data_IF_322646029021
#
_entry.id   IF_322646029021
#
_cell.length_a   1.000
_cell.length_b   1.000
_cell.length_c   1.000
_cell.angle_alpha   90.00
_cell.angle_beta   90.00
_cell.angle_gamma   90.00
#
_symmetry.space_group_name_H-M   'P 1'
#
loop_
_entity.id
_entity.type
_entity.pdbx_description
1 polymer ?
#
# COMPACT_ATOMS: atom_id res chain seq x y z
N UNK A 1 -9.33 8.21 13.56
CA UNK A 1 -9.50 7.32 13.97
C UNK A 1 -11.18 6.72 13.53
N UNK A 2 -11.76 5.98 13.25
CA UNK A 2 -13.30 5.64 12.97
C UNK A 2 -14.14 5.39 14.14
N UNK A 3 -14.71 6.16 14.18
CA UNK A 3 -15.82 6.01 15.35
C UNK A 3 -16.40 4.91 15.30
N UNK A 4 -16.49 4.17 16.76
CA UNK A 4 -17.04 3.03 16.87
C UNK A 4 -18.55 2.25 15.94
N UNK A 5 -18.82 3.60 15.99
CA UNK A 5 -20.56 3.38 14.92
C UNK A 5 -20.08 3.40 13.48
N UNK A 6 -19.23 3.63 12.60
CA UNK A 6 -18.84 3.27 11.56
C UNK A 6 -18.86 1.75 11.01
N UNK A 7 -19.97 1.02 10.29
CA UNK A 7 -20.06 -0.10 9.63
C UNK A 7 -18.71 -0.49 8.66
N UNK A 8 -17.77 -0.96 8.70
CA UNK A 8 -16.97 -1.86 8.07
C UNK A 8 -17.41 -1.83 6.62
N UNK A 9 -16.05 -1.56 6.26
CA UNK A 9 -16.23 -1.94 4.48
C UNK A 9 -16.94 -3.79 4.37
N UNK A 10 -16.62 -4.52 5.18
CA UNK A 10 -16.95 -6.12 4.91
C UNK A 10 -18.61 -6.22 5.40
N UNK A 11 -18.66 -5.38 6.31
CA UNK A 11 -19.70 -5.15 7.36
C UNK A 11 -21.08 -4.49 5.99
N UNK A 12 -20.77 -3.60 5.42
CA UNK A 12 -21.44 -2.97 4.07
C UNK A 12 -21.70 -3.96 3.23
N UNK A 13 -20.69 -4.79 2.96
CA UNK A 13 -21.36 -5.65 1.87
C UNK A 13 -21.74 -6.80 2.29
N UNK A 14 -21.46 -7.44 3.47
CA UNK A 14 -22.42 -8.07 4.37
C UNK A 14 -23.71 -7.95 4.43
N UNK A 15 -24.25 -6.88 4.43
CA UNK A 15 -25.22 -5.44 4.72
C UNK A 15 -26.28 -5.80 3.17
N UNK A 16 -25.41 -5.76 2.26
CA UNK A 16 -26.05 -5.20 0.36
C UNK A 16 -26.52 -7.20 0.42
N UNK A 17 -25.64 -7.90 0.83
CA UNK A 17 -25.45 -9.37 0.42
C UNK A 17 -26.74 -9.91 0.76
N UNK A 18 -27.10 -9.60 2.14
CA UNK A 18 -28.39 -10.20 2.98
C UNK A 18 -29.47 -9.28 2.62
N UNK A 19 -29.30 -8.02 1.68
CA UNK A 19 -30.87 -7.33 1.12
C UNK A 19 -31.12 -7.98 0.08
N UNK A 20 -30.05 -8.72 -1.06
CA UNK A 20 -30.19 -9.23 -2.20
C UNK A 20 -31.21 -9.97 -2.63
N UNK A 21 -31.72 -10.93 -2.11
CA UNK A 21 -32.83 -11.43 -2.33
C UNK A 21 -33.86 -10.83 -2.04
N UNK A 22 -34.06 -10.13 -1.07
CA UNK A 22 -35.45 -8.70 -1.01
C UNK A 22 -35.36 -8.34 -1.94
N UNK A 23 -34.65 -7.64 -2.72
CA UNK A 23 -34.37 -6.70 -3.94
C UNK A 23 -34.61 -7.07 -5.27
N UNK A 24 -33.72 -8.78 -5.23
CA UNK A 24 -34.23 -9.31 -6.39
C UNK A 24 -35.75 -9.65 -6.51
N UNK A 25 -36.63 -9.96 -5.61
CA UNK A 25 -38.07 -10.61 -5.96
C UNK A 25 -39.03 -9.00 -5.64
N UNK A 26 -38.33 -7.97 -5.15
CA UNK A 26 -39.27 -6.73 -5.14
C UNK A 26 -39.60 -6.39 -6.78
N UNK A 27 -41.41 -5.62 -6.46
CA UNK A 27 -41.73 -4.74 -7.16
C UNK A 27 -40.47 -3.72 -7.41
N UNK A 28 -41.33 -2.69 -8.60
CA UNK A 28 -40.01 -1.36 -8.85
C UNK A 28 -40.64 -0.70 -8.03
N UNK A 29 -41.39 0.00 -7.14
CA UNK A 29 -41.70 1.13 -6.41
C UNK A 29 -40.51 0.50 -4.97
N UNK A 30 -40.78 -1.02 -4.38
CA UNK A 30 -40.24 -1.80 -3.47
C UNK A 30 -38.64 -1.27 -3.76
N UNK A 31 -38.34 -1.91 -4.74
CA UNK A 31 -36.81 -1.89 -5.15
C UNK A 31 -36.05 -0.21 -4.59
N UNK A 32 -37.23 1.09 -5.68
CA UNK A 32 -36.56 2.46 -5.23
C UNK A 32 -36.36 2.51 -4.15
N UNK A 33 -37.65 2.26 -2.74
CA UNK A 33 -37.34 2.29 -1.15
C UNK A 33 -36.22 1.41 -0.76
N UNK A 34 -36.14 0.10 -1.24
CA UNK A 34 -34.69 -0.53 -0.52
C UNK A 34 -33.97 -0.19 -1.17
N UNK A 35 -33.28 0.51 -2.31
CA UNK A 35 -31.98 0.93 -2.73
C UNK A 35 -31.79 2.69 -1.92
N UNK A 36 -32.79 3.44 -1.16
CA UNK A 36 -33.01 4.15 -0.25
C UNK A 36 -32.22 3.25 0.90
N UNK A 37 -33.21 2.99 1.19
CA UNK A 37 -32.97 2.12 2.36
C UNK A 37 -31.04 1.88 2.78
N UNK A 38 -31.19 1.11 1.83
CA UNK A 38 -29.74 0.20 2.09
C UNK A 38 -28.31 1.66 1.24
N UNK A 39 -28.96 2.74 0.91
CA UNK A 39 -27.47 4.13 1.06
C UNK A 39 -27.90 4.58 2.12
N UNK A 40 -28.64 4.44 2.64
CA UNK A 40 -28.85 5.62 4.32
C UNK A 40 -27.92 4.19 5.01
N UNK A 41 -28.36 2.98 5.01
CA UNK A 41 -27.47 2.57 6.33
C UNK A 41 -26.52 2.20 5.42
N UNK A 42 -25.59 1.82 4.80
CA UNK A 42 -24.25 1.72 4.15
C UNK A 42 -23.70 2.80 4.00
N UNK A 43 -24.33 4.13 4.05
CA UNK A 43 -23.53 4.87 3.72
C UNK A 43 -22.65 5.03 1.92
N UNK A 44 -23.06 3.98 1.57
CA UNK A 44 -22.79 3.85 0.09
C UNK A 44 -23.54 4.93 -1.39
N UNK A 45 -22.94 4.97 -2.09
CA UNK A 45 -23.93 5.61 -3.26
C UNK A 45 -24.91 4.77 -4.03
N UNK A 46 -25.66 5.62 -4.21
CA UNK A 46 -27.01 4.30 -5.01
C UNK A 46 -26.05 3.23 -5.86
N UNK A 47 -25.98 4.10 -7.61
CA UNK A 47 -25.01 3.51 -8.14
C UNK A 47 -23.61 1.92 -7.88
N UNK A 48 -23.36 2.94 -6.87
CA UNK A 48 -22.18 1.65 -5.78
C UNK A 48 -23.33 0.59 -5.65
N UNK A 49 -24.12 0.72 -5.03
CA UNK A 49 -25.14 -0.30 -4.37
C UNK A 49 -25.81 -1.41 -5.65
N UNK A 50 -26.42 -0.94 -6.81
CA UNK A 50 -26.60 -1.44 -7.75
C UNK A 50 -25.96 -2.40 -8.21
N UNK A 51 -24.66 -1.94 -8.36
CA UNK A 51 -23.49 -2.60 -8.92
C UNK A 51 -23.19 -3.92 -7.95
N UNK A 52 -23.54 -3.99 -7.06
CA UNK A 52 -23.01 -4.32 -5.80
C UNK A 52 -23.91 -5.95 -6.23
N UNK A 53 -25.55 -5.50 -5.89
CA UNK A 53 -26.37 -6.34 -6.33
C UNK A 53 -26.63 -6.97 -7.79
N UNK A 54 -26.20 -6.35 -8.65
CA UNK A 54 -25.82 -6.70 -10.16
C UNK A 54 -24.70 -7.98 -10.48
N UNK A 55 -23.73 -7.51 -9.66
CA UNK A 55 -22.40 -8.06 -9.35
C UNK A 55 -22.42 -9.76 -9.10
N UNK A 56 -21.80 -10.67 -9.87
CA UNK A 56 -21.69 -11.92 -9.90
C UNK A 56 -20.96 -12.64 -8.64
N UNK A 57 -20.22 -11.52 -7.73
CA UNK A 57 -20.14 -11.75 -6.45
C UNK A 57 -19.59 -10.90 -5.60
N UNK A 58 -20.60 -10.51 -4.27
CA UNK A 58 -20.20 -9.59 -3.02
C UNK A 58 -18.60 -9.86 -2.54
N UNK A 59 -18.43 -10.97 -2.77
CA UNK A 59 -16.84 -11.14 -1.99
C UNK A 59 -15.61 -10.23 -2.22
N UNK A 60 -15.10 -9.60 -1.99
CA UNK A 60 -13.52 -8.62 -1.83
C UNK A 60 -12.62 -9.55 -3.23
N UNK A 61 -12.74 -9.16 -4.34
CA UNK A 61 -11.73 -10.05 -4.96
C UNK A 61 -10.33 -9.41 -4.48
N UNK A 62 -9.59 -10.83 -3.92
CA UNK A 62 -8.20 -10.70 -3.43
C UNK A 62 -7.57 -10.45 -4.71
N UNK A 63 -6.24 -9.22 -4.66
CA UNK A 63 -5.49 -9.17 -5.95
C UNK A 63 -4.34 -10.64 -6.09
N UNK A 64 -4.82 -11.64 -7.59
CA UNK A 64 -4.08 -12.83 -8.01
C UNK A 64 -3.23 -12.48 -7.72
N UNK A 65 -2.33 -11.33 -8.58
CA UNK A 65 -0.81 -10.98 -8.37
C UNK A 65 -0.47 -9.90 -7.67
N UNK A 66 0.38 -10.00 -6.78
CA UNK A 66 1.17 -8.80 -6.27
C UNK A 66 2.11 -7.81 -7.20
N UNK A 67 2.12 -6.50 -6.48
CA UNK A 67 2.72 -6.15 -7.98
C UNK A 67 4.30 -6.47 -7.85
N UNK A 68 5.29 -6.62 -8.27
CA UNK A 68 6.41 -6.78 -8.42
C UNK A 68 7.37 -5.50 -7.67
N UNK A 69 8.07 -5.71 -7.17
CA UNK A 69 8.85 -4.96 -6.10
C UNK A 69 9.79 -4.18 -7.38
N UNK A 70 10.07 -2.95 -7.89
CA UNK A 70 10.44 -1.98 -8.31
C UNK A 70 12.25 -2.60 -7.68
N UNK A 71 12.56 -2.19 -6.56
CA UNK A 71 13.99 -1.72 -5.97
C UNK A 71 14.06 -3.30 -5.25
N UNK A 72 15.04 -4.11 -5.64
CA UNK A 72 15.32 -5.64 -4.94
C UNK A 72 16.05 -5.31 -3.78
N UNK A 73 16.72 -6.52 -2.75
CA UNK A 73 17.16 -6.20 -1.70
C UNK A 73 18.78 -5.72 -2.25
N UNK A 74 19.36 -5.74 -3.21
CA UNK A 74 20.45 -5.19 -3.39
C UNK A 74 20.39 -3.54 -3.24
N UNK A 75 19.78 -2.98 -3.97
CA UNK A 75 19.62 -1.73 -3.88
C UNK A 75 19.20 -0.90 -2.40
N UNK A 76 18.35 -1.98 -1.78
CA UNK A 76 18.01 -1.68 -0.14
C UNK A 76 19.11 -1.69 0.58
N UNK A 77 20.52 -2.48 0.37
CA UNK A 77 21.43 -3.36 0.84
C UNK A 77 22.39 -1.62 0.43
N UNK A 78 22.28 -1.53 -0.80
CA UNK A 78 23.14 -0.05 -0.93
C UNK A 78 22.69 1.31 -0.26
N UNK A 79 21.45 1.69 0.03
CA UNK A 79 20.66 2.67 0.38
C UNK A 79 21.26 2.54 1.67
N UNK A 80 21.40 1.67 2.68
CA UNK A 80 21.43 1.14 4.33
C UNK A 80 23.11 1.69 4.19
N UNK A 81 23.88 1.23 3.37
CA UNK A 81 25.19 0.87 3.27
C UNK A 81 25.96 2.52 3.69
N UNK A 82 25.13 3.06 2.01
CA UNK A 82 25.14 4.72 2.34
C UNK A 82 25.00 5.56 3.31
N UNK A 83 23.51 5.20 3.82
CA UNK A 83 23.05 5.87 5.01
C UNK A 83 23.68 5.86 5.78
N UNK A 84 24.46 4.80 6.48
CA UNK A 84 25.44 4.12 7.37
C UNK A 84 26.95 5.45 7.56
N UNK A 85 27.16 5.52 6.17
CA UNK A 85 28.68 6.18 6.04
C UNK A 85 28.14 7.58 5.72
N UNK A 86 27.31 8.20 5.80
CA UNK A 86 26.98 9.51 5.91
C UNK A 86 26.45 9.76 7.56
N UNK A 87 26.45 8.84 8.24
CA UNK A 87 26.00 9.64 9.73
C UNK A 87 24.07 9.62 9.92
N UNK A 88 23.84 8.70 9.33
CA UNK A 88 22.01 8.18 9.23
C UNK A 88 20.93 9.74 8.98
N UNK A 89 21.62 10.47 7.89
CA UNK A 89 20.96 11.47 7.57
C UNK A 89 19.27 11.23 6.97
N UNK A 90 18.81 12.27 6.53
CA UNK A 90 17.32 12.08 6.61
C UNK A 90 17.01 11.79 4.85
N UNK A 91 15.94 11.20 4.04
CA UNK A 91 15.92 10.39 2.84
C UNK A 91 15.91 11.81 1.80
N UNK A 92 15.62 13.04 2.22
CA UNK A 92 15.28 14.12 0.95
C UNK A 92 17.15 14.72 0.92
N UNK A 93 17.73 14.46 2.01
CA UNK A 93 19.58 14.42 1.81
C UNK A 93 19.98 13.59 1.30
N UNK A 94 19.87 12.59 1.60
CA UNK A 94 20.48 11.10 1.27
C UNK A 94 20.36 10.98 -0.14
N UNK A 95 19.23 11.53 -0.51
CA UNK A 95 18.75 10.74 -2.19
C UNK A 95 19.34 11.31 -3.30
N UNK A 96 19.74 12.72 -3.10
CA UNK A 96 20.59 13.51 -4.28
C UNK A 96 22.32 12.98 -4.51
N UNK A 97 22.60 12.50 -3.04
CA UNK A 97 24.03 11.78 -2.70
C UNK A 97 24.05 10.72 -3.14
N UNK A 98 23.18 9.79 -3.24
CA UNK A 98 23.31 8.56 -3.34
C UNK A 98 23.62 7.33 -4.07
N UNK A 99 23.57 8.11 -5.80
CA UNK A 99 24.22 7.19 -6.79
C UNK A 99 25.93 8.02 -6.15
N UNK A 100 26.29 9.13 -6.29
CA UNK A 100 27.15 9.26 -6.10
C UNK A 100 28.61 8.58 -4.95
N UNK A 101 27.58 8.59 -3.91
CA UNK A 101 28.28 7.72 -2.89
C UNK A 101 28.07 6.57 -2.86
N UNK A 102 27.39 5.80 -3.68
CA UNK A 102 27.52 4.56 -3.62
C UNK A 102 28.90 4.12 -4.96
N UNK A 103 28.91 4.59 -5.97
CA UNK A 103 30.41 5.20 -6.44
C UNK A 103 31.70 5.29 -5.57
N UNK A 104 31.56 5.82 -4.83
CA UNK A 104 32.83 6.48 -4.01
C UNK A 104 32.65 5.16 -3.64
N UNK A 105 32.18 4.74 -2.25
CA UNK A 105 32.07 3.31 -1.49
C UNK A 105 32.58 2.17 -2.76
N UNK A 106 31.81 2.09 -4.03
CA UNK A 106 32.51 0.63 -4.60
C UNK A 106 34.12 0.75 -5.12
N UNK A 107 34.26 2.57 -5.43
CA UNK A 107 35.55 2.39 -5.59
C UNK A 107 36.95 2.01 -4.74
N UNK A 108 36.12 1.85 -3.00
CA UNK A 108 36.97 1.76 -2.09
C UNK A 108 37.03 0.21 -1.70
N UNK A 109 36.38 -1.01 -2.46
CA UNK A 109 35.85 -2.14 -2.05
C UNK A 109 34.76 -2.13 -1.59
N UNK A 110 33.75 -1.12 -0.99
CA UNK A 110 33.22 -1.08 0.48
C UNK A 110 31.60 -1.88 0.15
N UNK A 111 31.68 -1.63 -1.53
CA UNK A 111 30.10 -2.88 -2.02
C UNK A 111 30.81 -3.27 -3.13
N UNK A 112 29.46 -3.29 -3.44
CA UNK A 112 29.44 -4.33 -4.68
C UNK A 112 28.20 -3.62 -5.73
N UNK A 113 28.41 -2.43 -6.70
CA UNK A 113 27.52 -1.90 -7.59
C UNK A 113 27.25 -2.56 -8.91
N UNK A 114 26.36 -3.09 -9.52
CA UNK A 114 26.12 -3.18 -10.66
C UNK A 114 25.36 -2.04 -11.75
N UNK A 115 25.51 -2.13 -12.80
CA UNK A 115 24.87 -1.32 -13.88
C UNK A 115 22.87 -1.41 -13.45
N UNK A 116 22.43 -2.44 -13.03
CA UNK A 116 21.17 -2.24 -12.97
C UNK A 116 20.68 -1.63 -11.73
N UNK A 117 21.82 -1.53 -10.50
CA UNK A 117 21.40 -1.17 -9.30
C UNK A 117 21.67 0.13 -9.60
N UNK A 118 22.76 0.73 -9.81
CA UNK A 118 22.98 2.12 -10.53
C UNK A 118 21.80 3.10 -11.01
N UNK A 119 21.43 2.45 -12.37
CA UNK A 119 20.57 3.10 -12.99
C UNK A 119 19.00 3.05 -12.21
N UNK A 120 18.54 2.51 -11.26
CA UNK A 120 17.82 2.23 -10.20
C UNK A 120 18.09 3.50 -9.02
N UNK A 121 19.13 3.32 -8.70
CA UNK A 121 19.75 4.64 -7.72
C UNK A 121 19.60 6.02 -8.28
N UNK A 122 19.66 5.95 -9.84
CA UNK A 122 19.50 7.67 -10.53
C UNK A 122 17.99 8.23 -10.37
N UNK A 123 16.77 7.10 -10.48
CA UNK A 123 16.03 7.04 -10.53
C UNK A 123 14.91 7.00 -9.21
N UNK A 124 15.62 6.81 -7.95
CA UNK A 124 14.75 6.74 -6.79
C UNK A 124 13.96 7.86 -6.06
N UNK A 125 13.44 7.61 -5.77
CA UNK A 125 12.40 8.82 -5.41
C UNK A 125 12.27 9.07 -3.67
N UNK A 126 13.13 10.19 -3.04
CA UNK A 126 12.95 9.65 -1.50
C UNK A 126 12.25 9.49 -0.65
N UNK A 127 11.08 9.51 -1.35
CA UNK A 127 9.60 9.16 -0.34
C UNK A 127 10.24 7.18 -0.39
N UNK A 128 10.41 6.89 -1.58
CA UNK A 128 11.18 5.46 -1.69
C UNK A 128 12.13 4.89 -0.23
N UNK A 129 13.12 6.06 -0.79
CA UNK A 129 14.39 5.52 0.31
C UNK A 129 13.61 5.95 1.54
N UNK A 130 12.82 6.49 2.20
CA UNK A 130 12.71 6.85 3.08
C UNK A 130 11.47 5.44 3.94
N UNK A 131 10.91 4.87 2.81
CA UNK A 131 10.16 4.23 3.20
C UNK A 131 11.06 2.75 3.55
N UNK A 132 12.25 2.42 3.06
CA UNK A 132 13.68 1.46 3.18
C UNK A 132 13.78 1.86 4.51
N UNK A 133 14.44 2.90 4.99
CA UNK A 133 15.14 3.58 5.98
C UNK A 133 14.07 3.13 7.51
N UNK A 134 13.04 3.57 7.22
CA UNK A 134 11.83 3.21 8.27
C UNK A 134 11.80 2.10 8.66
N UNK A 135 11.72 1.01 7.71
CA UNK A 135 11.72 -0.34 7.86
C UNK A 135 12.80 -0.82 8.47
N UNK A 136 14.22 -0.83 8.09
CA UNK A 136 15.19 -1.13 8.69
C UNK A 136 15.65 -0.62 10.18
N UNK A 137 15.04 0.64 10.79
CA UNK A 137 15.01 1.81 11.90
C UNK A 137 14.61 0.70 12.45
N UNK A 138 13.05 -0.09 11.92
CA UNK A 138 12.11 -0.78 12.91
C UNK A 138 12.73 -1.73 13.46
N UNK A 139 13.39 -2.49 12.41
CA UNK A 139 14.15 -3.90 12.88
C UNK A 139 15.29 -3.66 14.08
N UNK A 140 16.45 -2.36 13.80
CA UNK A 140 17.52 -2.73 14.94
C UNK A 140 16.63 -2.39 15.94
N UNK A 141 15.76 -1.37 16.04
CA UNK A 141 15.19 -0.89 17.45
C UNK A 141 14.49 -2.24 18.39
N UNK A 142 13.96 -3.60 17.62
CA UNK A 142 13.77 -4.61 17.72
C UNK A 142 14.78 -5.44 18.79
N UNK A 143 16.28 -5.54 17.75
CA UNK A 143 17.39 -6.36 17.93
C UNK A 143 18.04 -6.30 19.18
N UNK A 144 18.22 -4.24 19.84
CA UNK A 144 18.42 -3.07 21.07
C UNK A 144 18.20 -4.07 21.85
N UNK A 145 16.40 -4.75 22.14
CA UNK A 145 15.75 -5.06 23.08
C UNK A 145 15.59 -6.31 23.52
N UNK A 146 15.70 -7.01 22.58
CA UNK A 146 16.46 -8.29 23.42
C UNK A 146 18.20 -8.75 23.56
#
# INVERSE_FOLDING_TARGET
>A
MPTRDEMTIDERRKYVKLMAPRYQTAKRKERSQLLSEMEQVSKLHRKHVIRLLNGQSLERKKRSTPRSRTYGVEVERVVLRVWESLDYICAERLTPSLLWMAKHLASFGALVLTVEVESQLATINPATVQRMLRKNRAQDRTERIR
#
